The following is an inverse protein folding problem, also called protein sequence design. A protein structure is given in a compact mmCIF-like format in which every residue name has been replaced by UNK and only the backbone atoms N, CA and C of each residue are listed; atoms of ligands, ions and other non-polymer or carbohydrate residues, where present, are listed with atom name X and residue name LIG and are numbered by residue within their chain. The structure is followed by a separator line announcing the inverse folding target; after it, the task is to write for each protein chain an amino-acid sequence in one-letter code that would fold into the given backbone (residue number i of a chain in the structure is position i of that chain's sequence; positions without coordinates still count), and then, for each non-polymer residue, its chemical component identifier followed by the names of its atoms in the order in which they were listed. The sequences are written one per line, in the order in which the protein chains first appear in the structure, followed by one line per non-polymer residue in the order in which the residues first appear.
data_IF_037421898464
#
_entry.id   IF_037421898464
#
_cell.length_a   1.000
_cell.length_b   1.000
_cell.length_c   1.000
_cell.angle_alpha   90.00
_cell.angle_beta   90.00
_cell.angle_gamma   90.00
#
_symmetry.space_group_name_H-M   'P 1'
#
loop_
_entity.id
_entity.type
_entity.pdbx_description
1 polymer ?
#
# COMPACT_ATOMS: atom_id res chain seq x y z
N UNK A 1 -5.84 9.95 -7.50
CA UNK A 1 -5.31 8.86 -8.84
C UNK A 1 -4.03 8.23 -7.94
N UNK A 2 -3.78 6.87 -7.97
CA UNK A 2 -2.70 5.91 -7.20
C UNK A 2 -2.33 5.54 -8.22
N UNK A 3 -1.21 6.00 -9.04
CA UNK A 3 -0.28 5.86 -10.30
C UNK A 3 1.60 5.87 -9.74
N UNK A 4 1.95 4.78 -10.55
CA UNK A 4 3.58 4.92 -9.65
C UNK A 4 4.51 3.82 -9.64
N UNK A 5 5.63 3.25 -9.68
CA UNK A 5 5.56 2.26 -9.11
C UNK A 5 6.85 2.50 -7.85
N UNK A 6 6.97 2.07 -7.00
CA UNK A 6 8.17 2.22 -6.09
C UNK A 6 8.31 0.70 -5.45
N UNK A 7 9.95 0.37 -5.39
CA UNK A 7 10.33 -0.35 -5.03
C UNK A 7 10.61 -0.33 -3.23
N UNK A 8 10.33 -1.10 -2.53
CA UNK A 8 10.42 -0.78 -0.84
C UNK A 8 10.58 -2.87 -0.44
N UNK A 9 11.57 -2.73 0.88
CA UNK A 9 11.90 -3.79 1.64
C UNK A 9 10.89 -3.90 2.53
N UNK A 10 10.44 -5.17 2.63
CA UNK A 10 9.51 -5.40 3.86
C UNK A 10 10.44 -5.76 5.50
N UNK A 11 10.30 -4.75 6.07
CA UNK A 11 11.29 -4.65 7.37
C UNK A 11 11.10 -6.00 8.44
N UNK A 12 11.80 -6.00 8.86
CA UNK A 12 11.78 -7.21 9.89
C UNK A 12 10.20 -8.00 10.71
N UNK A 13 9.45 -6.89 10.67
CA UNK A 13 7.60 -7.28 11.61
C UNK A 13 7.12 -7.44 10.19
N UNK A 14 7.06 -7.46 9.06
CA UNK A 14 6.37 -7.52 7.77
C UNK A 14 5.65 -6.20 7.37
N UNK A 15 5.81 -5.57 8.01
CA UNK A 15 5.57 -3.88 7.01
C UNK A 15 5.66 -3.44 6.30
N UNK A 16 5.72 -2.78 5.67
CA UNK A 16 5.57 -1.94 4.01
C UNK A 16 5.59 -0.19 4.49
N UNK A 17 6.35 0.35 3.95
CA UNK A 17 6.43 1.93 3.85
C UNK A 17 5.61 2.18 3.00
N UNK A 18 4.61 3.22 3.37
CA UNK A 18 3.26 3.68 2.23
C UNK A 18 4.26 4.93 1.67
N UNK A 19 4.42 4.91 0.18
CA UNK A 19 5.44 6.19 -0.55
C UNK A 19 4.43 6.90 -0.22
N UNK A 20 5.62 8.23 0.13
CA UNK A 20 4.49 9.87 0.75
C UNK A 20 3.67 10.47 -0.19
N UNK A 21 3.83 10.10 -1.77
CA UNK A 21 2.63 10.63 -2.40
C UNK A 21 1.20 9.91 -2.27
N UNK A 22 1.56 8.84 -1.60
CA UNK A 22 -0.06 7.90 -1.45
C UNK A 22 -0.63 8.19 -0.32
N UNK A 23 -0.25 8.73 1.00
CA UNK A 23 -0.49 8.82 2.11
C UNK A 23 -1.64 9.75 2.27
N UNK A 24 -1.92 11.05 1.79
CA UNK A 24 -3.05 12.22 1.71
C UNK A 24 -4.41 11.46 1.06
N UNK A 25 -4.10 11.01 -0.20
CA UNK A 25 -5.20 10.23 -0.56
C UNK A 25 -5.57 8.46 -0.03
N UNK A 26 -4.50 8.03 0.74
CA UNK A 26 -5.24 7.00 1.65
C UNK A 26 -5.69 7.29 3.24
N UNK A 27 -5.33 8.17 3.59
CA UNK A 27 -6.04 8.85 5.15
C UNK A 27 -5.32 8.15 6.10
N UNK A 28 -5.80 8.35 7.26
CA UNK A 28 -5.25 7.11 8.25
C UNK A 28 -5.45 5.86 8.33
N UNK A 29 -6.33 5.18 7.91
CA UNK A 29 -7.14 4.44 7.62
C UNK A 29 -7.48 3.81 6.25
N UNK A 30 -6.89 2.52 5.59
CA UNK A 30 -7.73 1.78 4.83
C UNK A 30 -7.43 0.64 4.82
N UNK A 31 -8.05 -0.22 3.45
CA UNK A 31 -8.44 -1.55 3.32
C UNK A 31 -7.72 -2.71 2.82
N UNK A 32 -6.88 -3.29 3.24
CA UNK A 32 -6.39 -4.61 2.26
C UNK A 32 -6.95 -5.54 2.43
N UNK A 33 -6.54 -6.16 1.17
CA UNK A 33 -7.24 -7.37 0.91
C UNK A 33 -5.83 -8.56 0.06
N UNK A 34 -6.37 -9.98 -0.06
CA UNK A 34 -5.44 -10.43 -1.29
C UNK A 34 -6.09 -10.50 -2.74
N UNK A 35 -4.91 -9.64 -3.52
CA UNK A 35 -5.62 -9.53 -4.94
C UNK A 35 -5.07 -10.68 -5.79
N UNK A 36 -4.52 -11.08 -6.71
CA UNK A 36 -4.64 -11.78 -7.97
C UNK A 36 -3.07 -12.04 -8.26
N UNK A 37 -2.44 -13.29 -8.26
CA UNK A 37 -1.14 -13.57 -8.62
C UNK A 37 -0.28 -13.04 -7.22
N UNK A 38 -0.52 -13.65 -6.27
CA UNK A 38 -0.04 -13.43 -5.01
C UNK A 38 0.22 -11.89 -4.40
N UNK A 39 -0.37 -11.12 -5.25
CA UNK A 39 -0.39 -9.58 -4.86
C UNK A 39 -1.54 -9.24 -4.18
N UNK A 40 -1.18 -7.87 -3.18
CA UNK A 40 -2.28 -7.35 -2.11
C UNK A 40 -3.00 -5.95 -3.19
N UNK A 41 -4.43 -5.76 -2.60
CA UNK A 41 -4.85 -4.99 -3.21
C UNK A 41 -5.17 -4.10 -2.01
N UNK A 42 -5.03 -2.52 -1.87
CA UNK A 42 -5.44 -1.50 -1.12
C UNK A 42 -6.27 -0.67 -1.92
N UNK A 43 -7.65 -0.62 -0.82
CA UNK A 43 -8.98 0.60 -1.01
C UNK A 43 -8.53 1.50 0.07
N UNK A 44 -9.23 2.68 -0.29
CA UNK A 44 -9.31 4.01 0.75
C UNK A 44 -10.95 3.84 1.21
N UNK A 45 -11.45 3.74 2.89
CA UNK A 45 -12.19 3.97 2.86
C UNK A 45 -13.23 5.05 2.14
#
# INVERSE_FOLDING_TARGET
MFMGEYRHTIDAKGRLIVPAKFREQLGDSFVVTRGMDGCLFGYTQ
#
